data_IF_029907080735
#
_entry.id   IF_029907080735
#
_cell.length_a   1.000
_cell.length_b   1.000
_cell.length_c   1.000
_cell.angle_alpha   90.00
_cell.angle_beta   90.00
_cell.angle_gamma   90.00
#
_symmetry.space_group_name_H-M   'P 1'
#
loop_
_entity.id
_entity.type
_entity.pdbx_description
1 polymer ?
#
# COMPACT_ATOMS: atom_id res chain seq x y z
N UNK A 1 42.19 -4.04 -15.28
CA UNK A 1 40.91 -3.18 -13.96
C UNK A 1 42.05 -1.99 -13.66
N UNK A 2 40.84 -1.11 -13.79
CA UNK A 2 41.35 0.14 -13.68
C UNK A 2 40.68 0.25 -12.54
N UNK A 3 41.01 0.45 -11.59
CA UNK A 3 40.82 1.05 -9.32
C UNK A 3 40.92 2.10 -9.88
N UNK A 4 39.25 2.85 -10.39
CA UNK A 4 39.02 4.29 -10.39
C UNK A 4 39.84 5.33 -8.70
N UNK A 5 40.78 5.14 -8.78
CA UNK A 5 41.55 5.94 -7.39
C UNK A 5 42.11 7.09 -8.15
N UNK A 6 40.92 8.38 -7.76
CA UNK A 6 40.82 9.74 -8.08
C UNK A 6 42.05 10.02 -7.19
N UNK A 7 43.84 10.03 -7.61
CA UNK A 7 44.86 10.68 -6.67
C UNK A 7 45.04 12.17 -7.75
N UNK A 8 44.99 13.26 -6.95
CA UNK A 8 44.92 14.23 -7.79
C UNK A 8 46.26 14.64 -6.64
N UNK A 9 47.34 15.16 -7.19
CA UNK A 9 48.61 15.40 -6.46
C UNK A 9 48.42 16.82 -6.27
N UNK A 10 47.44 17.55 -6.64
CA UNK A 10 47.23 19.45 -6.20
C UNK A 10 47.25 19.75 -4.81
N UNK A 11 48.04 20.65 -4.86
CA UNK A 11 48.19 21.53 -3.37
C UNK A 11 47.07 22.24 -3.63
N UNK A 12 46.06 22.20 -3.01
CA UNK A 12 44.77 22.78 -2.87
C UNK A 12 44.89 24.35 -2.48
N UNK A 13 44.36 25.04 -2.92
CA UNK A 13 44.62 27.14 -2.67
C UNK A 13 43.42 26.59 -1.48
N UNK A 14 43.52 27.97 -0.56
CA UNK A 14 42.85 28.14 0.47
C UNK A 14 41.38 28.53 -0.11
N UNK A 15 40.21 27.65 0.41
CA UNK A 15 38.90 27.87 -0.58
C UNK A 15 37.98 26.88 0.06
N UNK A 16 36.88 26.82 -0.70
CA UNK A 16 36.12 25.93 -0.81
C UNK A 16 36.41 25.16 -2.37
N UNK A 17 36.94 23.69 -2.22
CA UNK A 17 36.73 22.67 -3.16
C UNK A 17 35.98 21.94 -3.33
N UNK A 18 35.61 21.46 -4.58
CA UNK A 18 34.49 20.35 -5.07
C UNK A 18 34.93 19.62 -6.10
N UNK A 19 34.70 18.53 -5.36
CA UNK A 19 34.83 17.35 -6.42
C UNK A 19 34.07 16.70 -6.74
N UNK A 20 33.81 16.64 -7.92
CA UNK A 20 31.76 16.27 -8.48
C UNK A 20 32.78 14.61 -8.67
N UNK A 21 31.79 13.71 -8.50
CA UNK A 21 31.80 12.48 -8.84
C UNK A 21 30.53 11.66 -9.55
N UNK A 22 30.55 10.42 -9.95
CA UNK A 22 29.24 9.68 -10.07
C UNK A 22 29.24 8.34 -10.40
N UNK A 23 28.60 7.50 -9.96
CA UNK A 23 28.86 6.30 -9.72
C UNK A 23 27.22 5.59 -10.12
N UNK A 24 27.65 5.04 -10.83
CA UNK A 24 26.30 3.89 -11.62
C UNK A 24 26.22 2.66 -10.62
N UNK A 25 25.00 2.95 -9.78
CA UNK A 25 24.71 1.56 -9.16
C UNK A 25 24.16 0.42 -9.54
N UNK A 26 24.76 -0.95 -9.59
CA UNK A 26 24.85 -2.06 -10.00
C UNK A 26 23.09 -2.29 -10.35
N UNK A 27 22.54 -3.30 -11.08
CA UNK A 27 21.22 -3.91 -11.90
C UNK A 27 20.80 -4.94 -10.78
N UNK A 28 21.91 -5.25 -10.18
CA UNK A 28 21.77 -6.40 -8.81
C UNK A 28 21.47 -6.14 -7.23
N UNK A 29 20.98 -5.30 -7.46
CA UNK A 29 21.28 -4.77 -6.02
C UNK A 29 19.80 -4.72 -5.28
N UNK A 30 19.70 -5.25 -3.94
CA UNK A 30 17.99 -4.58 -3.29
C UNK A 30 17.63 -3.12 -2.87
N UNK A 31 16.43 -3.37 -2.74
CA UNK A 31 16.47 -1.45 -1.98
C UNK A 31 16.76 -1.74 -0.81
N UNK A 32 17.07 -0.04 -0.59
CA UNK A 32 17.08 0.05 0.88
C UNK A 32 15.84 -0.84 1.78
N UNK A 33 16.45 -0.68 3.04
CA UNK A 33 15.40 -1.84 4.25
C UNK A 33 15.64 -1.44 5.56
N UNK A 34 14.95 -1.12 6.24
CA UNK A 34 15.10 -0.84 7.50
C UNK A 34 13.90 -1.93 8.64
N UNK A 35 14.34 -3.18 9.51
CA UNK A 35 13.56 -3.75 9.96
C UNK A 35 13.95 -4.10 11.41
N UNK A 36 13.06 -4.72 12.19
CA UNK A 36 13.60 -4.99 13.71
C UNK A 36 14.65 -5.73 13.95
N UNK A 37 14.93 -6.65 12.90
CA UNK A 37 16.38 -7.68 13.08
C UNK A 37 17.21 -7.22 12.28
N UNK A 38 17.07 -6.69 10.90
CA UNK A 38 17.96 -6.62 9.83
C UNK A 38 17.88 -5.49 9.35
N UNK A 39 18.52 -4.93 8.66
CA UNK A 39 18.65 -3.85 7.35
C UNK A 39 19.13 -3.88 6.31
N UNK A 40 19.50 -3.02 5.25
CA UNK A 40 19.78 -2.94 4.42
C UNK A 40 20.28 -1.53 3.66
N UNK A 41 21.18 -0.83 3.87
CA UNK A 41 22.00 0.19 3.92
C UNK A 41 22.90 0.18 2.66
N UNK A 42 22.94 1.43 1.97
CA UNK A 42 23.72 1.69 1.29
C UNK A 42 24.77 3.18 1.70
N UNK A 43 25.90 3.00 1.73
CA UNK A 43 26.76 4.41 2.07
C UNK A 43 27.82 4.29 0.99
N UNK A 44 28.02 5.81 1.22
CA UNK A 44 29.39 6.49 0.39
C UNK A 44 29.80 7.50 1.13
N UNK A 45 31.63 6.90 1.56
CA UNK A 45 32.35 7.24 2.24
C UNK A 45 33.42 8.05 1.66
N UNK A 46 33.56 9.23 2.03
CA UNK A 46 34.74 9.81 1.32
C UNK A 46 35.88 9.98 2.32
N UNK A 47 36.88 10.11 1.87
CA UNK A 47 37.76 10.55 2.46
C UNK A 47 39.17 10.87 2.16
N UNK A 48 40.03 12.16 2.81
CA UNK A 48 41.03 13.09 2.45
C UNK A 48 42.12 12.02 3.21
N UNK A 49 42.66 11.80 2.30
CA UNK A 49 44.10 11.06 3.09
C UNK A 49 45.39 12.06 2.62
N UNK A 50 45.64 12.03 4.33
CA UNK A 50 47.18 12.76 4.36
C UNK A 50 48.20 12.54 4.51
N UNK A 51 49.53 13.06 4.37
CA UNK A 51 50.67 12.81 4.04
C UNK A 51 51.16 12.39 5.66
N UNK A 52 50.50 13.18 6.63
CA UNK A 52 50.77 13.58 8.30
C UNK A 52 49.64 13.78 8.59
N UNK A 53 49.83 13.23 9.84
CA UNK A 53 48.49 12.74 10.58
C UNK A 53 46.94 12.44 10.54
N UNK A 54 45.99 12.27 10.58
CA UNK A 54 44.80 11.33 10.58
C UNK A 54 44.30 11.67 9.46
N UNK A 55 43.54 10.48 8.65
CA UNK A 55 42.72 11.02 7.38
C UNK A 55 41.09 11.49 7.88
N UNK A 56 40.88 12.22 7.07
CA UNK A 56 39.81 12.74 7.75
C UNK A 56 38.45 12.01 6.58
N UNK A 57 37.47 11.47 7.11
CA UNK A 57 36.68 10.54 6.91
C UNK A 57 35.11 11.38 7.17
N UNK A 58 34.77 10.97 6.06
CA UNK A 58 33.15 11.60 6.07
C UNK A 58 32.00 10.24 5.09
N UNK A 59 30.88 9.84 6.05
CA UNK A 59 30.38 8.76 5.62
C UNK A 59 28.52 9.38 5.39
N UNK A 60 27.98 9.09 3.98
CA UNK A 60 26.34 9.85 3.69
C UNK A 60 25.87 8.40 3.75
N UNK A 61 24.71 8.24 4.26
CA UNK A 61 23.83 7.07 3.83
C UNK A 61 22.84 7.47 2.73
N UNK A 62 22.76 6.55 1.79
CA UNK A 62 21.29 6.84 0.65
C UNK A 62 20.42 5.87 0.78
N UNK A 63 19.50 6.55 0.16
CA UNK A 63 17.60 5.30 -0.30
C UNK A 63 17.99 4.76 -1.51
N UNK A 64 18.23 3.47 -1.74
CA UNK A 64 18.57 2.80 -3.21
C UNK A 64 17.21 2.30 -2.96
N UNK A 65 15.81 2.54 -4.41
CA UNK A 65 14.87 2.21 -4.26
C UNK A 65 14.84 1.84 -6.00
N UNK A 66 14.59 0.37 -6.23
CA UNK A 66 14.10 0.11 -7.35
C UNK A 66 12.75 -0.37 -8.04
N UNK A 67 12.85 -0.06 -9.65
CA UNK A 67 11.12 -0.07 -9.58
C UNK A 67 10.67 -1.53 -9.63
N UNK A 68 9.75 -1.57 -9.11
CA UNK A 68 8.27 -3.08 -9.15
C UNK A 68 7.61 -2.69 -9.60
N UNK A 69 7.38 -3.41 -10.75
CA UNK A 69 5.79 -3.30 -11.76
C UNK A 69 5.44 -4.61 -11.99
N UNK A 70 3.93 -4.78 -11.85
CA UNK A 70 3.51 -6.42 -11.68
C UNK A 70 3.54 -6.70 -13.30
N UNK A 71 3.33 -5.45 -13.94
CA UNK A 71 3.31 -6.12 -15.78
C UNK A 71 4.74 -6.57 -16.25
N UNK A 72 5.44 -5.95 -15.74
CA UNK A 72 6.81 -6.35 -16.43
C UNK A 72 7.35 -7.92 -15.69
N UNK A 73 6.81 -7.95 -14.33
CA UNK A 73 7.18 -9.31 -13.30
C UNK A 73 6.89 -10.19 -14.31
N UNK A 74 7.59 -11.18 -15.54
CA UNK A 74 7.15 -12.11 -16.68
C UNK A 74 7.18 -13.48 -15.69
N UNK A 75 6.57 -13.24 -13.94
CA UNK A 75 5.73 -14.56 -13.77
C UNK A 75 4.55 -14.61 -14.79
N UNK A 76 4.38 -15.68 -15.52
CA UNK A 76 3.34 -16.24 -16.19
C UNK A 76 2.60 -16.82 -15.72
N UNK A 77 2.59 -16.98 -14.23
CA UNK A 77 1.27 -17.77 -13.67
C UNK A 77 0.39 -16.97 -12.86
N UNK A 78 1.09 -15.41 -12.30
CA UNK A 78 0.17 -14.66 -11.47
C UNK A 78 -1.16 -14.28 -12.02
N UNK A 79 -2.48 -14.43 -11.13
CA UNK A 79 -3.86 -14.16 -11.83
C UNK A 79 -3.77 -12.63 -11.99
N UNK A 80 -4.45 -12.25 -12.71
CA UNK A 80 -4.66 -10.62 -13.19
C UNK A 80 -4.46 -9.49 -11.96
N UNK A 81 -3.80 -8.80 -12.39
CA UNK A 81 -3.52 -7.74 -10.30
C UNK A 81 -5.28 -7.24 -10.61
N UNK A 82 -6.08 -7.49 -11.07
CA UNK A 82 -7.65 -7.08 -10.79
C UNK A 82 -8.10 -8.51 -10.34
N UNK A 83 -7.86 -9.60 -10.15
CA UNK A 83 -8.12 -10.82 -10.23
C UNK A 83 -8.75 -10.69 -8.05
N UNK A 84 -10.00 -10.53 -7.65
CA UNK A 84 -9.90 -10.09 -6.09
C UNK A 84 -9.81 -11.46 -5.24
N UNK A 85 -8.90 -10.86 -4.46
CA UNK A 85 -8.79 -11.88 -3.47
C UNK A 85 -10.01 -12.28 -2.27
N UNK A 86 -9.92 -13.42 -1.98
CA UNK A 86 -10.30 -14.07 -1.16
C UNK A 86 -10.05 -15.36 -0.14
N UNK A 87 -10.26 -14.91 1.06
CA UNK A 87 -10.31 -15.97 2.19
C UNK A 87 -10.82 -15.70 2.83
N UNK A 88 -11.60 -17.49 3.61
CA UNK A 88 -12.49 -17.65 4.46
C UNK A 88 -11.56 -18.47 5.62
N UNK A 89 -12.07 -18.31 6.91
CA UNK A 89 -11.76 -18.46 7.94
C UNK A 89 -13.08 -19.19 8.82
N UNK A 90 -12.73 -20.82 9.39
CA UNK A 90 -13.73 -21.01 10.31
C UNK A 90 -13.34 -21.82 11.51
N UNK A 91 -13.59 -20.89 12.61
CA UNK A 91 -13.41 -22.03 14.02
C UNK A 91 -14.80 -22.18 14.38
N UNK A 92 -14.35 -23.72 15.10
CA UNK A 92 -15.72 -23.83 15.88
C UNK A 92 -14.86 -23.90 17.05
N UNK A 93 -15.91 -23.84 17.81
CA UNK A 93 -16.01 -23.75 19.75
C UNK A 93 -17.04 -24.71 20.48
N UNK A 94 -16.59 -25.90 21.17
CA UNK A 94 -16.98 -26.87 21.84
C UNK A 94 -16.54 -26.83 23.20
N UNK A 95 -17.80 -27.06 23.54
CA UNK A 95 -18.59 -27.01 25.05
C UNK A 95 -18.54 -28.27 25.50
N UNK A 96 -18.17 -29.08 26.74
CA UNK A 96 -18.44 -30.24 27.53
C UNK A 96 -20.05 -30.34 27.52
N UNK A 97 -21.00 -29.52 27.58
CA UNK A 97 -22.39 -29.60 27.49
C UNK A 97 -23.35 -29.00 26.23
N UNK A 98 -22.74 -28.84 25.38
CA UNK A 98 -23.29 -28.05 24.27
C UNK A 98 -23.13 -28.22 22.84
N UNK A 99 -23.85 -28.56 21.42
CA UNK A 99 -23.28 -28.88 20.73
C UNK A 99 -22.34 -27.43 20.28
N UNK A 100 -21.30 -27.94 19.48
CA UNK A 100 -20.25 -27.65 18.53
C UNK A 100 -20.96 -26.17 18.31
N UNK A 101 -20.45 -25.34 18.09
CA UNK A 101 -20.78 -24.05 17.47
C UNK A 101 -20.00 -23.29 16.83
N UNK A 102 -19.78 -22.57 15.83
CA UNK A 102 -18.83 -21.90 14.76
C UNK A 102 -19.14 -20.40 14.67
N UNK A 103 -17.58 -19.74 14.71
CA UNK A 103 -17.78 -18.40 13.95
C UNK A 103 -17.24 -18.51 12.77
N UNK A 104 -17.28 -17.89 11.47
CA UNK A 104 -17.10 -18.04 10.02
C UNK A 104 -16.73 -16.35 9.79
N UNK A 105 -15.79 -16.03 9.27
CA UNK A 105 -15.07 -14.99 8.43
C UNK A 105 -14.89 -15.05 7.25
N UNK A 106 -15.18 -13.76 6.05
CA UNK A 106 -14.90 -13.74 4.95
C UNK A 106 -14.09 -12.68 4.57
N UNK A 107 -12.64 -12.65 4.21
CA UNK A 107 -11.86 -11.53 3.66
C UNK A 107 -12.41 -11.55 2.12
N UNK A 108 -12.32 -10.32 1.70
CA UNK A 108 -12.50 -10.01 0.13
C UNK A 108 -11.62 -8.83 0.03
N UNK A 109 -10.56 -8.89 -1.15
CA UNK A 109 -10.09 -7.28 -1.45
C UNK A 109 -10.05 -7.28 -2.77
N UNK A 110 -10.23 -6.00 -3.55
CA UNK A 110 -10.55 -5.91 -4.92
C UNK A 110 -9.50 -5.92 -5.67
N UNK A 111 -7.98 -6.45 -5.59
CA UNK A 111 -6.58 -6.26 -5.97
C UNK A 111 -5.87 -6.87 -5.48
N UNK A 112 -5.27 -7.48 -6.20
CA UNK A 112 -3.65 -7.85 -5.54
C UNK A 112 -2.28 -6.95 -5.65
N UNK A 113 -2.66 -5.64 -6.03
CA UNK A 113 -1.43 -5.17 -6.30
C UNK A 113 -1.91 -3.56 -5.97
N UNK A 114 -0.76 -3.04 -4.71
CA UNK A 114 -0.94 -1.49 -4.32
C UNK A 114 0.19 -0.75 -4.84
N UNK A 115 0.09 0.28 -4.78
CA UNK A 115 1.33 1.50 -4.48
C UNK A 115 1.28 2.31 -3.10
N UNK A 116 2.10 2.78 -2.46
CA UNK A 116 2.34 3.52 -1.04
C UNK A 116 1.29 4.32 -1.76
N UNK A 117 0.42 5.26 -0.79
CA UNK A 117 -0.91 5.91 -1.06
C UNK A 117 -1.94 5.89 -1.70
N UNK A 118 -2.00 4.86 -1.89
CA UNK A 118 -3.59 4.46 -2.30
C UNK A 118 -4.02 3.47 -1.13
N UNK A 119 -5.41 3.28 -1.15
CA UNK A 119 -6.48 3.04 -0.74
C UNK A 119 -6.84 1.50 -0.87
N UNK A 120 -6.67 0.20 -0.10
CA UNK A 120 -7.05 -0.67 0.04
C UNK A 120 -8.37 -1.06 0.13
N UNK A 121 -9.44 -1.45 -0.72
CA UNK A 121 -10.70 -1.55 -0.25
C UNK A 121 -11.08 -2.91 -0.10
N UNK A 122 -11.62 -3.23 1.14
CA UNK A 122 -12.12 -4.66 1.69
C UNK A 122 -13.54 -5.03 2.00
N UNK A 123 -14.05 -6.39 1.44
CA UNK A 123 -15.08 -6.64 1.95
C UNK A 123 -14.74 -7.27 3.03
N UNK A 124 -15.85 -7.36 4.11
CA UNK A 124 -15.62 -7.99 4.94
C UNK A 124 -17.23 -9.07 5.73
N UNK A 125 -17.71 -10.26 6.18
CA UNK A 125 -18.45 -10.78 6.27
C UNK A 125 -17.86 -11.82 7.24
N UNK A 126 -18.59 -11.67 8.89
CA UNK A 126 -18.81 -12.26 9.70
C UNK A 126 -19.80 -12.76 10.46
N UNK A 127 -19.96 -14.16 10.27
CA UNK A 127 -20.95 -14.72 11.44
C UNK A 127 -20.55 -15.72 12.86
N UNK A 128 -21.27 -14.80 13.53
CA UNK A 128 -20.71 -15.93 14.63
C UNK A 128 -22.51 -16.31 15.54
N UNK A 129 -22.51 -17.56 15.23
CA UNK A 129 -23.01 -18.87 15.56
C UNK A 129 -22.76 -19.29 17.16
N UNK A 130 -21.76 -18.88 17.56
CA UNK A 130 -21.26 -19.18 18.80
C UNK A 130 -22.44 -18.31 19.97
N UNK A 131 -22.34 -18.59 21.53
CA UNK A 131 -22.62 -18.00 22.40
C UNK A 131 -21.51 -17.41 23.01
N UNK A 132 -20.52 -16.67 22.47
CA UNK A 132 -19.76 -16.18 22.74
C UNK A 132 -19.48 -14.52 21.73
N UNK A 133 -19.33 -13.54 22.64
CA UNK A 133 -19.22 -12.23 22.41
C UNK A 133 -17.81 -12.30 21.40
N UNK A 134 -17.27 -11.52 20.35
CA UNK A 134 -16.07 -11.12 20.34
C UNK A 134 -15.71 -9.92 20.52
N UNK A 135 -14.18 -9.90 21.05
CA UNK A 135 -13.68 -8.52 21.44
C UNK A 135 -13.48 -7.44 19.47
N UNK A 136 -12.64 -6.52 19.67
CA UNK A 136 -13.08 -5.77 18.88
C UNK A 136 -12.60 -6.26 17.45
N UNK A 137 -12.97 -5.93 16.49
CA UNK A 137 -12.90 -6.55 15.14
C UNK A 137 -11.54 -5.57 14.29
N UNK A 138 -10.93 -6.16 13.97
CA UNK A 138 -9.88 -5.35 12.94
C UNK A 138 -9.52 -5.58 11.65
N UNK A 139 -9.18 -4.76 10.57
CA UNK A 139 -8.72 -4.49 9.18
C UNK A 139 -7.46 -4.24 8.95
N UNK A 140 -6.22 -5.04 9.18
CA UNK A 140 -5.03 -5.28 9.46
C UNK A 140 -4.17 -5.19 8.24
N UNK A 141 -3.52 -4.47 7.92
CA UNK A 141 -2.22 -4.30 6.96
C UNK A 141 -0.75 -4.99 7.36
N UNK A 142 -0.71 -5.96 7.37
CA UNK A 142 0.55 -6.48 7.62
C UNK A 142 1.85 -6.40 6.79
N UNK A 143 2.93 -5.89 7.39
CA UNK A 143 4.05 -6.64 6.30
C UNK A 143 4.89 -7.47 7.27
N UNK A 144 5.23 -8.92 6.11
CA UNK A 144 5.98 -9.65 6.47
C UNK A 144 7.03 -9.78 6.41
N UNK A 145 8.19 -9.93 7.64
CA UNK A 145 9.41 -9.72 6.64
C UNK A 145 10.06 -10.86 7.27
N UNK A 146 10.78 -12.07 6.65
CA UNK A 146 11.42 -13.19 6.71
C UNK A 146 12.68 -12.73 6.63
N UNK A 147 13.49 -13.57 7.34
CA UNK A 147 15.01 -13.64 7.61
C UNK A 147 15.35 -14.80 7.53
N UNK A 148 16.32 -15.02 6.49
CA UNK A 148 17.14 -16.32 5.90
C UNK A 148 15.79 -16.67 5.70
N UNK A 149 15.50 -18.07 6.29
CA UNK A 149 14.33 -19.22 5.87
C UNK A 149 13.57 -19.82 6.53
N UNK A 150 13.83 -19.04 7.90
CA UNK A 150 12.74 -19.54 8.90
C UNK A 150 12.48 -18.84 9.93
N UNK A 151 12.92 -17.20 9.60
CA UNK A 151 12.68 -16.34 10.61
C UNK A 151 11.74 -15.50 10.05
N UNK A 152 10.19 -15.68 10.07
CA UNK A 152 9.08 -14.84 9.67
C UNK A 152 8.53 -13.64 10.96
N UNK A 153 8.82 -12.44 10.83
CA UNK A 153 8.20 -11.32 12.29
C UNK A 153 7.72 -10.48 11.08
N UNK A 154 5.79 -10.57 11.66
CA UNK A 154 5.08 -9.97 11.18
C UNK A 154 5.11 -8.24 11.97
N UNK A 155 4.70 -7.26 11.25
CA UNK A 155 4.56 -5.69 11.70
C UNK A 155 3.72 -5.32 11.23
N UNK A 156 2.83 -4.97 12.15
CA UNK A 156 1.51 -3.92 11.54
C UNK A 156 1.96 -2.42 11.39
N UNK A 157 1.65 -2.76 9.99
CA UNK A 157 1.40 -1.03 9.50
C UNK A 157 0.33 -0.08 9.64
N UNK A 158 -0.62 -0.50 9.11
CA UNK A 158 -2.16 0.30 9.33
C UNK A 158 -3.21 -0.58 10.23
N UNK A 159 -3.89 -0.39 10.71
CA UNK A 159 -4.54 -0.93 11.33
C UNK A 159 -6.14 -0.09 11.02
N UNK A 160 -6.91 -0.51 11.04
CA UNK A 160 -8.71 -0.31 10.97
C UNK A 160 -9.60 -1.30 12.19
N UNK A 161 -9.98 -0.30 12.93
CA UNK A 161 -10.97 -0.82 14.02
C UNK A 161 -12.49 -1.03 13.78
N UNK A 162 -12.66 -1.35 13.01
CA UNK A 162 -14.34 -1.40 12.46
C UNK A 162 -15.86 -1.79 13.04
N UNK A 163 -15.49 -2.40 14.08
CA UNK A 163 -16.82 -2.68 14.92
C UNK A 163 -16.00 -3.33 16.04
N UNK A 164 -16.45 -2.85 17.70
CA UNK A 164 -16.18 -2.75 18.88
C UNK A 164 -16.31 -4.66 19.23
N UNK A 165 -17.56 -5.21 18.77
CA UNK A 165 -18.11 -6.58 19.04
C UNK A 165 -18.61 -7.27 18.00
N UNK A 166 -18.89 -8.66 17.89
CA UNK A 166 -19.93 -9.60 17.31
C UNK A 166 -20.48 -10.31 18.39
N UNK A 167 -21.91 -10.07 18.69
CA UNK A 167 -22.73 -10.90 19.58
C UNK A 167 -22.99 -12.41 19.38
N UNK A 168 -23.35 -12.78 19.92
CA UNK A 168 -23.96 -14.08 19.74
C UNK A 168 -24.92 -14.43 18.64
N UNK A 169 -24.97 -15.25 17.83
CA UNK A 169 -26.00 -15.50 16.92
C UNK A 169 -26.09 -14.20 15.61
N UNK A 170 -25.09 -13.29 15.33
CA UNK A 170 -25.42 -12.32 14.65
C UNK A 170 -24.35 -12.56 13.01
N UNK A 171 -24.71 -12.35 12.43
CA UNK A 171 -24.59 -12.42 11.33
C UNK A 171 -24.33 -10.78 10.14
N UNK A 172 -23.01 -10.12 10.20
CA UNK A 172 -22.71 -8.39 9.64
C UNK A 172 -21.63 -8.90 8.40
N UNK A 173 -22.28 -7.67 8.27
CA UNK A 173 -21.31 -7.83 6.33
C UNK A 173 -20.87 -6.19 6.43
N UNK A 174 -19.30 -5.98 6.04
CA UNK A 174 -19.13 -4.15 5.79
C UNK A 174 -18.69 -4.48 4.09
N UNK A 175 -19.02 -3.57 3.44
CA UNK A 175 -18.41 -2.73 2.43
C UNK A 175 -17.70 -1.74 2.06
N UNK A 176 -16.52 -2.00 1.43
CA UNK A 176 -15.43 -1.03 0.75
C UNK A 176 -14.97 -0.27 2.53
N UNK A 177 -14.68 -1.17 3.26
CA UNK A 177 -13.40 -1.07 4.55
C UNK A 177 -12.39 -0.21 3.61
N UNK A 178 -11.89 1.35 4.03
CA UNK A 178 -10.66 1.98 3.60
C UNK A 178 -9.45 1.83 4.01
N UNK A 179 -8.22 1.30 3.60
CA UNK A 179 -7.01 1.42 4.60
C UNK A 179 -5.88 1.51 4.24
N UNK A 180 -5.82 2.49 4.01
CA UNK A 180 -5.00 3.13 3.34
C UNK A 180 -3.14 2.33 3.12
N UNK A 181 -2.56 2.67 2.32
CA UNK A 181 -1.13 2.27 2.28
C UNK A 181 -0.12 3.38 2.66
N UNK A 182 0.55 2.95 4.07
CA UNK A 182 1.90 4.25 4.24
C UNK A 182 2.61 3.57 3.52
N UNK A 183 4.03 4.80 4.04
CA UNK A 183 5.04 4.77 3.05
C UNK A 183 6.06 3.96 3.22
N UNK A 184 5.65 2.50 2.43
CA UNK A 184 6.72 1.55 2.40
C UNK A 184 7.47 0.46 1.77
N UNK A 185 8.35 -0.19 2.21
CA UNK A 185 9.25 -1.21 1.25
C UNK A 185 8.63 -1.56 0.41
N UNK A 186 9.12 -1.55 -1.41
CA UNK A 186 8.26 -2.66 -2.34
C UNK A 186 8.57 -4.11 -1.62
N UNK A 187 7.23 -4.29 -1.89
CA UNK A 187 7.07 -6.18 -1.84
C UNK A 187 8.22 -7.01 -2.70
N UNK A 188 8.64 -8.16 -2.54
CA UNK A 188 10.16 -9.07 -2.95
C UNK A 188 10.92 -7.89 -3.29
N UNK A 189 12.23 -7.73 -2.04
CA UNK A 189 13.18 -7.22 -2.03
C UNK A 189 14.21 -7.62 -3.07
N UNK A 190 13.87 -8.04 -4.57
CA UNK A 190 14.47 -8.60 -5.06
C UNK A 190 16.17 -8.73 -5.27
N UNK A 191 16.78 -9.52 -5.83
CA UNK A 191 18.56 -9.28 -5.42
C UNK A 191 18.93 -9.98 -4.06
N UNK A 192 18.00 -9.60 -2.75
CA UNK A 192 17.93 -9.77 -1.35
C UNK A 192 17.61 -11.57 -1.19
N UNK A 193 18.65 -12.76 -0.61
CA UNK A 193 18.61 -13.48 -0.17
C UNK A 193 18.33 -13.87 0.91
N UNK A 194 18.67 -12.69 1.59
CA UNK A 194 18.37 -13.32 3.25
C UNK A 194 17.33 -12.68 3.82
N UNK A 195 16.85 -11.49 2.88
CA UNK A 195 15.79 -10.55 3.70
C UNK A 195 14.56 -10.52 2.93
N UNK A 196 13.50 -10.71 2.64
CA UNK A 196 12.53 -11.54 2.26
C UNK A 196 10.96 -10.36 3.03
N UNK A 197 10.65 -9.68 2.50
CA UNK A 197 9.58 -8.87 2.22
C UNK A 197 8.19 -8.88 1.59
N UNK A 198 6.80 -9.67 2.71
CA UNK A 198 5.69 -9.52 1.81
C UNK A 198 4.62 -8.92 2.84
N UNK A 199 3.75 -8.86 2.13
CA UNK A 199 2.52 -8.24 2.69
C UNK A 199 1.37 -9.06 2.80
N UNK A 200 -0.07 -8.94 3.58
CA UNK A 200 -0.90 -9.01 3.92
C UNK A 200 -1.79 -8.38 4.65
N UNK A 201 -3.26 -8.49 4.16
CA UNK A 201 -4.54 -7.58 4.35
C UNK A 201 -4.87 -8.92 5.51
N UNK A 202 -5.35 -8.64 6.69
CA UNK A 202 -6.05 -9.83 7.59
C UNK A 202 -6.72 -8.83 8.14
N UNK A 203 -7.66 -9.84 8.60
CA UNK A 203 -8.94 -9.95 9.84
C UNK A 203 -8.81 -10.61 10.83
N UNK A 204 -8.47 -9.50 12.01
CA UNK A 204 -8.30 -9.92 13.14
C UNK A 204 -9.52 -10.22 13.72
N UNK A 205 -9.92 -11.15 14.15
CA UNK A 205 -11.45 -10.47 15.66
C UNK A 205 -10.96 -12.00 16.89
N UNK A 206 -10.56 -11.20 18.01
CA UNK A 206 -10.45 -11.80 19.24
C UNK A 206 -11.87 -12.76 20.05
N UNK A 207 -12.13 -14.17 19.91
CA UNK A 207 -12.62 -14.60 21.38
C UNK A 207 -11.72 -15.23 22.51
N UNK A 208 -12.33 -15.40 23.84
CA UNK A 208 -11.86 -15.96 24.66
C UNK A 208 -10.97 -17.07 24.50
N UNK A 209 -11.06 -17.81 23.98
CA UNK A 209 -9.93 -18.74 23.94
C UNK A 209 -9.40 -19.12 22.35
N UNK A 210 -9.90 -18.10 21.35
CA UNK A 210 -9.19 -18.01 19.83
C UNK A 210 -9.49 -17.00 19.09
N UNK A 211 -8.61 -16.91 18.26
CA UNK A 211 -8.66 -15.82 17.48
C UNK A 211 -9.07 -16.25 16.07
N UNK A 212 -10.21 -15.57 15.28
CA UNK A 212 -10.58 -15.73 14.40
C UNK A 212 -9.68 -14.56 13.10
N UNK A 213 -9.21 -15.38 12.54
CA UNK A 213 -7.96 -14.79 11.33
C UNK A 213 -8.14 -15.61 9.95
N UNK A 214 -8.36 -14.38 9.20
CA UNK A 214 -8.59 -14.62 7.47
C UNK A 214 -7.52 -13.28 6.93
N UNK A 215 -6.38 -13.45 5.75
CA UNK A 215 -5.73 -13.40 4.99
C UNK A 215 -5.72 -13.36 4.13
N UNK A 216 -5.41 -12.18 3.21
CA UNK A 216 -5.22 -12.41 1.29
C UNK A 216 -3.87 -11.74 1.13
N UNK A 217 -2.67 -12.41 0.37
CA UNK A 217 -1.53 -11.77 0.48
C UNK A 217 -1.93 -10.82 -0.75
N UNK A 218 -1.18 -9.34 -0.47
CA UNK A 218 -1.15 -8.51 -1.64
C UNK A 218 0.50 -8.50 -2.05
N UNK A 219 0.85 -7.23 -2.68
CA UNK A 219 2.19 -6.57 -3.34
C UNK A 219 2.06 -5.26 -3.27
N UNK A 220 2.66 -5.20 -2.43
CA UNK A 220 3.07 -3.51 -2.81
C UNK A 220 4.52 -3.19 -3.98
N UNK A 221 4.32 -2.56 -4.73
CA UNK A 221 4.77 -2.08 -5.72
C UNK A 221 5.20 -0.90 -5.62
N UNK A 222 5.91 -0.29 -6.42
CA UNK A 222 6.70 0.97 -6.75
C UNK A 222 6.04 1.82 -8.18
N UNK A 223 5.39 1.59 -9.00
CA UNK A 223 4.65 1.70 -10.27
C UNK A 223 3.24 1.61 -10.36
N UNK A 224 2.31 2.39 -10.67
CA UNK A 224 0.77 2.19 -9.94
C UNK A 224 0.68 1.51 -11.48
N UNK A 225 -0.91 1.20 -11.27
CA UNK A 225 -1.09 0.96 -12.58
C UNK A 225 -2.05 1.36 -13.66
N UNK A 226 -1.59 0.87 -14.81
CA UNK A 226 -1.95 1.93 -16.12
C UNK A 226 -3.42 1.85 -15.84
N UNK A 227 -3.75 3.26 -16.15
CA UNK A 227 -5.32 4.41 -16.02
C UNK A 227 -5.36 4.96 -14.71
N UNK A 228 -4.48 4.43 -13.92
CA UNK A 228 -4.14 5.39 -12.83
C UNK A 228 -2.90 6.29 -12.59
N UNK A 229 -3.96 7.87 -12.78
CA UNK A 229 -2.71 8.83 -12.43
C UNK A 229 -2.19 9.05 -11.16
N UNK A 230 -0.88 9.48 -11.24
CA UNK A 230 -0.79 10.05 -9.75
C UNK A 230 -0.74 11.40 -10.00
N UNK A 231 -1.99 12.07 -9.00
CA UNK A 231 -1.64 13.70 -8.89
C UNK A 231 -0.52 14.01 -8.67
N UNK A 232 0.06 14.02 -7.35
CA UNK A 232 1.23 14.23 -6.99
C UNK A 232 2.22 12.72 -6.68
N UNK A 233 3.23 13.07 -6.22
CA UNK A 233 4.34 12.53 -5.63
C UNK A 233 5.58 12.98 -4.77
N UNK A 234 5.79 12.48 -3.54
CA UNK A 234 6.85 12.51 -2.97
C UNK A 234 7.93 11.60 -1.94
N UNK A 235 8.55 11.54 -1.57
CA UNK A 235 9.53 10.82 -1.03
C UNK A 235 9.06 10.93 0.34
N UNK A 236 8.47 9.95 1.54
CA UNK A 236 7.94 9.81 2.88
C UNK A 236 8.67 8.03 3.36
N UNK A 237 8.89 9.16 4.82
CA UNK A 237 9.81 8.06 5.73
C UNK A 237 8.93 6.77 6.27
N UNK A 238 9.45 5.48 6.11
CA UNK A 238 8.47 4.67 6.39
C UNK A 238 8.16 4.65 8.11
N UNK A 239 6.90 4.48 8.50
CA UNK A 239 6.37 4.67 10.12
C UNK A 239 6.90 3.44 10.52
N UNK A 240 7.63 3.50 11.85
CA UNK A 240 8.41 2.59 12.51
C UNK A 240 8.33 2.62 13.93
N UNK A 241 6.69 2.43 14.15
CA UNK A 241 6.24 2.43 15.33
C UNK A 241 6.67 0.68 15.88
N UNK A 242 7.77 0.93 16.39
CA UNK A 242 8.18 -0.26 17.52
C UNK A 242 7.62 -0.01 19.02
N UNK A 243 7.00 -0.56 19.18
CA UNK A 243 6.03 -0.33 21.05
C UNK A 243 7.53 -0.79 21.52
N UNK A 244 7.25 -0.11 22.57
CA UNK A 244 8.78 0.42 23.77
C UNK A 244 9.46 -1.41 24.30
N UNK A 245 10.57 -1.81 23.69
CA UNK A 245 11.58 -2.54 24.45
C UNK A 245 12.72 -2.06 24.59
N UNK A 246 13.02 -1.25 25.61
CA UNK A 246 13.87 -0.80 26.06
C UNK A 246 15.45 -2.43 25.70
N UNK A 247 16.14 -1.78 24.74
CA UNK A 247 17.35 -2.71 25.23
C UNK A 247 18.14 -0.99 24.23
N UNK A 248 19.03 -0.46 25.26
CA UNK A 248 20.20 0.40 25.41
C UNK A 248 21.41 -0.49 24.38
N UNK A 249 21.57 -0.41 23.80
CA UNK A 249 22.97 -0.50 23.29
C UNK A 249 24.01 0.75 22.52
N UNK A 250 24.06 1.38 23.49
CA UNK A 250 24.87 2.45 23.00
C UNK A 250 25.18 3.22 21.68
N UNK A 251 24.61 4.55 21.87
CA UNK A 251 24.90 5.66 21.05
C UNK A 251 24.63 5.72 19.53
N UNK A 252 23.53 6.34 18.93
CA UNK A 252 23.75 7.42 18.61
C UNK A 252 24.56 7.72 17.12
N UNK A 253 24.58 6.71 16.37
CA UNK A 253 24.95 6.80 15.20
C UNK A 253 23.77 6.23 14.03
N UNK A 254 23.02 6.80 13.00
CA UNK A 254 22.61 6.45 11.95
C UNK A 254 21.20 6.01 12.19
N UNK A 255 20.44 6.60 12.53
CA UNK A 255 18.89 6.17 12.60
C UNK A 255 18.35 6.89 11.16
N UNK A 256 19.10 6.34 9.95
CA UNK A 256 18.52 6.33 8.74
C UNK A 256 17.01 5.52 8.57
N UNK A 257 16.33 6.22 8.11
CA UNK A 257 15.30 6.15 7.98
C UNK A 257 15.37 5.90 5.74
N UNK A 258 15.14 4.58 5.34
CA UNK A 258 14.37 4.45 4.20
C UNK A 258 12.76 5.69 3.41
N UNK A 259 13.18 6.81 2.18
CA UNK A 259 12.36 7.26 1.89
C UNK A 259 11.84 6.35 0.68
N UNK A 260 10.47 6.74 0.83
CA UNK A 260 9.85 5.48 -0.37
C UNK A 260 8.88 6.28 -1.29
N UNK A 261 8.77 5.87 -1.82
CA UNK A 261 7.86 6.51 -3.10
C UNK A 261 6.45 7.01 -2.86
N UNK A 262 5.69 8.04 -2.30
CA UNK A 262 4.33 7.80 -2.04
C UNK A 262 3.46 8.20 -3.03
N UNK A 263 2.57 8.18 -3.10
CA UNK A 263 1.81 8.73 -3.99
C UNK A 263 0.36 9.25 -3.74
N UNK A 264 0.33 10.96 -3.59
CA UNK A 264 -0.21 11.74 -3.06
C UNK A 264 -1.63 11.50 -3.86
N UNK A 265 -2.90 11.25 -3.96
CA UNK A 265 -4.31 11.43 -4.49
C UNK A 265 -3.73 10.25 -6.05
N UNK A 266 -4.33 9.12 -6.47
CA UNK A 266 -4.30 8.74 -7.18
C UNK A 266 -5.82 8.61 -7.36
N UNK A 267 -5.99 8.79 -9.19
CA UNK A 267 -6.75 9.36 -10.07
C UNK A 267 -7.14 8.03 -11.01
N UNK A 268 -8.07 7.54 -11.21
CA UNK A 268 -8.66 6.59 -12.38
C UNK A 268 -9.38 6.98 -13.07
N UNK A 269 -8.34 7.48 -14.38
CA UNK A 269 -8.91 8.16 -15.68
C UNK A 269 -10.27 7.30 -16.04
N UNK A 270 -10.59 5.91 -15.85
CA UNK A 270 -11.77 5.24 -16.66
C UNK A 270 -12.68 5.68 -15.76
N UNK A 271 -12.85 5.93 -14.82
CA UNK A 271 -13.68 6.60 -13.82
C UNK A 271 -14.39 7.90 -14.19
N UNK A 272 -13.32 8.97 -15.07
CA UNK A 272 -13.69 9.78 -15.38
C UNK A 272 -14.32 9.86 -16.85
N UNK A 273 -14.19 8.64 -17.42
CA UNK A 273 -14.86 8.47 -18.85
C UNK A 273 -16.51 8.82 -19.01
N UNK A 274 -16.87 8.55 -17.40
CA UNK A 274 -18.80 8.68 -17.73
C UNK A 274 -18.75 10.02 -16.88
N UNK A 275 -18.16 10.95 -16.93
CA UNK A 275 -18.38 12.34 -17.17
C UNK A 275 -19.43 12.18 -18.73
N UNK A 276 -20.71 11.85 -18.18
CA UNK A 276 -21.93 12.46 -19.62
C UNK A 276 -21.51 13.45 -19.73
N UNK A 277 -20.91 14.40 -20.54
CA UNK A 277 -21.16 15.35 -21.08
C UNK A 277 -22.72 16.02 -21.20
N UNK A 278 -22.88 16.27 -20.00
CA UNK A 278 -24.14 17.20 -20.31
C UNK A 278 -23.51 18.49 -21.10
N UNK A 279 -23.94 18.06 -22.27
CA UNK A 279 -23.91 19.23 -23.24
C UNK A 279 -24.73 20.12 -22.90
N UNK A 280 -25.05 21.47 -22.70
CA UNK A 280 -26.01 22.00 -22.75
C UNK A 280 -26.58 21.56 -23.81
N UNK A 281 -27.99 21.35 -23.49
CA UNK A 281 -28.92 21.44 -24.56
C UNK A 281 -28.60 22.58 -25.79
N UNK A 282 -28.39 22.92 -26.47
CA UNK A 282 -27.68 23.75 -27.52
C UNK A 282 -29.33 24.99 -27.68
N UNK A 283 -29.21 26.08 -27.42
CA UNK A 283 -30.05 26.95 -27.58
C UNK A 283 -31.51 26.41 -28.37
N UNK A 284 -30.78 26.13 -29.40
CA UNK A 284 -31.60 25.88 -30.76
C UNK A 284 -32.64 24.35 -30.27
N UNK A 285 -32.39 23.19 -29.98
CA UNK A 285 -32.94 22.26 -28.88
C UNK A 285 -34.03 22.40 -28.39
N UNK A 286 -33.80 23.05 -27.01
CA UNK A 286 -34.84 24.02 -26.22
C UNK A 286 -35.69 24.53 -27.19
N UNK A 287 -35.52 25.51 -27.94
CA UNK A 287 -36.70 26.24 -28.99
C UNK A 287 -37.34 24.97 -29.90
N UNK A 288 -36.99 23.59 -30.17
CA UNK A 288 -38.17 23.05 -30.64
C UNK A 288 -38.20 22.30 -30.36
N UNK A 289 -38.33 21.96 -29.31
CA UNK A 289 -39.09 21.40 -27.97
C UNK A 289 -40.29 21.96 -27.45
N UNK A 290 -40.35 23.61 -27.21
CA UNK A 290 -41.22 24.43 -26.89
C UNK A 290 -42.23 24.61 -28.02
N UNK A 291 -41.41 24.50 -29.27
CA UNK A 291 -42.23 25.22 -30.73
C UNK A 291 -43.16 23.56 -30.80
N UNK A 292 -42.82 22.81 -30.43
CA UNK A 292 -43.68 21.33 -30.79
C UNK A 292 -44.83 21.12 -29.28
N UNK A 293 -44.09 21.37 -28.29
CA UNK A 293 -45.10 21.46 -27.10
C UNK A 293 -46.19 22.82 -27.03
N UNK A 294 -45.74 23.96 -28.22
CA UNK A 294 -46.66 24.84 -28.23
C UNK A 294 -48.00 24.57 -29.91
N UNK A 295 -47.59 23.90 -30.23
CA UNK A 295 -48.46 23.50 -31.55
C UNK A 295 -49.47 22.63 -30.95
N UNK A 296 -48.64 21.94 -30.26
CA UNK A 296 -49.73 20.53 -29.82
C UNK A 296 -51.08 20.74 -28.57
N UNK A 297 -50.72 22.40 -27.86
CA UNK A 297 -51.31 23.11 -27.23
C UNK A 297 -52.45 23.76 -28.15
N UNK A 298 -52.16 24.13 -29.45
CA UNK A 298 -52.96 25.08 -30.40
C UNK A 298 -53.79 24.19 -31.29
N UNK A 299 -53.74 22.84 -31.58
CA UNK A 299 -54.46 21.73 -32.24
C UNK A 299 -55.38 20.98 -31.15
N UNK A 300 -55.47 21.48 -29.98
CA UNK A 300 -56.48 20.92 -28.66
C UNK A 300 -56.85 22.19 -28.33
N UNK A 301 -57.01 23.16 -28.52
CA UNK A 301 -58.04 24.00 -28.45
C UNK A 301 -58.74 24.64 -29.54
N UNK A 302 -58.66 24.37 -30.66
CA UNK A 302 -59.01 24.03 -32.17
C UNK A 302 -60.25 23.64 -32.28
N UNK A 303 -60.00 22.56 -31.58
CA UNK A 303 -60.76 21.06 -31.72
C UNK A 303 -62.37 21.19 -30.52
N UNK A 304 -62.40 21.62 -29.58
CA UNK A 304 -63.28 22.15 -28.68
C UNK A 304 -64.17 23.21 -28.98
N UNK A 305 -64.19 24.14 -30.04
CA UNK A 305 -65.42 25.39 -30.30
C UNK A 305 -65.89 24.62 -31.46
N UNK A 306 -66.15 23.69 -31.77
CA UNK A 306 -67.34 22.98 -33.12
C UNK A 306 -68.27 22.34 -32.25
N UNK A 307 -68.80 22.28 -31.00
CA UNK A 307 -69.96 21.46 -30.57
C UNK A 307 -70.49 22.45 -29.36
N UNK A 308 -70.94 23.85 -29.83
CA UNK A 308 -72.18 24.31 -29.18
C UNK A 308 -72.53 25.26 -30.26
#
# INVERSE_FOLDING_TARGET
>A
ADDGRWESREVLNRGRHLFPFQYKLPEGIPCSFEGPDAFIRYNVHGSLVRVAGPNITTKKTVTVLRDLDCKRDNEKKSPSPRHMLEDHAERTFSTTCCRPSRVSCSLCVMKRSYVPGEVIHADVQIHNMTMRKSGPCRLQLKQLVTYGDSYCRPILLEELEFNENIRPGQRRQWKSLCLPVPPTCPSRLSKCRVIDVRYCVAIECQYSDAVIYAAVPITIVTVPERGIIPVRWSYQVCSTDFGEEDYNRSTIEDSFRPKYKFYEELRDIRKDKYFVLKLRQSPGVRRRIMVNEGESRADSETANESKA
#
